data_IF_385480809241
#
_entry.id   IF_385480809241
#
_cell.length_a   1.000
_cell.length_b   1.000
_cell.length_c   1.000
_cell.angle_alpha   90.00
_cell.angle_beta   90.00
_cell.angle_gamma   90.00
#
_symmetry.space_group_name_H-M   'P 1'
#
loop_
_entity.id
_entity.type
_entity.pdbx_description
1 polymer ?
#
# COMPACT_ATOMS: atom_id res chain seq x y z
N UNK A 1 -13.85 -0.58 28.98
CA UNK A 1 -12.79 -1.68 27.95
C UNK A 1 -12.10 -0.29 27.29
N UNK A 2 -10.61 -0.92 28.09
CA UNK A 2 -8.89 -0.12 28.04
C UNK A 2 -8.76 -1.42 26.50
N UNK A 3 -8.74 -0.49 25.53
CA UNK A 3 -7.51 -1.25 24.45
C UNK A 3 -6.13 -0.70 24.71
N UNK A 4 -5.60 -1.88 25.50
CA UNK A 4 -4.15 -1.70 26.03
C UNK A 4 -3.40 -1.70 24.84
N UNK A 5 -2.56 -0.69 24.29
CA UNK A 5 -1.65 -0.18 23.14
C UNK A 5 -1.22 -1.52 22.63
N UNK A 6 -0.99 -2.36 23.32
CA UNK A 6 0.03 -3.58 22.68
C UNK A 6 -0.80 -4.85 22.35
N UNK A 7 -2.24 -4.30 21.57
CA UNK A 7 -2.96 -5.95 21.08
C UNK A 7 -2.86 -5.50 19.57
N UNK A 8 -1.93 -5.22 19.28
CA UNK A 8 -1.85 -4.63 16.81
C UNK A 8 -1.40 -5.56 16.35
N UNK A 9 -0.68 -6.99 16.82
CA UNK A 9 0.40 -7.88 15.88
C UNK A 9 -0.01 -8.69 15.24
N UNK A 10 -1.21 -9.55 16.05
CA UNK A 10 -1.97 -10.48 16.09
C UNK A 10 -2.73 -10.32 14.89
N UNK A 11 -4.01 -9.15 14.69
CA UNK A 11 -4.43 -9.20 13.70
C UNK A 11 -3.97 -8.88 12.32
N UNK A 12 -2.67 -8.27 12.51
CA UNK A 12 -2.00 -7.88 10.93
C UNK A 12 -1.39 -8.43 10.40
N UNK A 13 -1.65 -10.18 10.88
CA UNK A 13 -1.29 -11.64 10.22
C UNK A 13 -1.71 -12.07 9.18
N UNK A 14 -3.35 -11.35 8.97
CA UNK A 14 -4.29 -11.67 8.06
C UNK A 14 -4.08 -10.97 7.10
N UNK A 15 -4.45 -9.86 7.08
CA UNK A 15 -3.88 -8.46 6.03
C UNK A 15 -3.01 -8.87 5.30
N UNK A 16 -1.62 -9.62 5.79
CA UNK A 16 -0.26 -9.76 5.02
C UNK A 16 -0.81 -10.40 3.66
N UNK A 17 -1.43 -11.48 3.17
CA UNK A 17 -1.76 -12.84 2.37
C UNK A 17 -2.63 -11.42 1.76
N UNK A 18 -3.72 -10.93 1.34
CA UNK A 18 -4.29 -10.33 1.04
C UNK A 18 -3.73 -9.41 0.03
N UNK A 19 -3.00 -8.73 1.42
CA UNK A 19 -2.25 -7.22 0.41
C UNK A 19 -0.90 -7.36 -0.43
N UNK A 20 -0.45 -8.55 0.11
CA UNK A 20 0.45 -9.51 -0.97
C UNK A 20 0.01 -9.90 -2.28
N UNK A 21 -1.29 -10.69 -2.48
CA UNK A 21 -1.97 -11.14 -3.55
C UNK A 21 -2.31 -9.63 -4.24
N UNK A 22 -2.98 -8.68 -3.42
CA UNK A 22 -3.49 -7.94 -4.15
C UNK A 22 -2.07 -6.58 -4.87
N UNK A 23 -1.08 -6.76 -4.67
CA UNK A 23 0.21 -6.55 -4.97
C UNK A 23 0.77 -6.94 -6.29
N UNK A 24 0.82 -8.22 -6.17
CA UNK A 24 1.41 -9.19 -6.98
C UNK A 24 0.32 -9.83 -8.12
N UNK A 25 -0.59 -9.13 -8.06
CA UNK A 25 -1.61 -8.81 -8.88
C UNK A 25 -1.29 -8.52 -10.08
N UNK A 26 -1.75 -9.62 -11.40
CA UNK A 26 -1.54 -8.79 -12.87
C UNK A 26 -2.26 -7.56 -13.49
N UNK A 27 -1.69 -7.04 -13.82
CA UNK A 27 -1.70 -5.49 -14.40
C UNK A 27 -1.74 -5.61 -16.22
N UNK A 28 -1.39 -6.41 -16.51
CA UNK A 28 -1.39 -6.68 -18.21
C UNK A 28 -2.39 -6.91 -18.93
N UNK A 29 -3.80 -7.34 -18.14
CA UNK A 29 -4.93 -7.72 -18.65
C UNK A 29 -5.31 -6.23 -19.63
N UNK A 30 -4.71 -4.95 -18.52
CA UNK A 30 -5.77 -3.21 -18.59
C UNK A 30 -4.48 -2.87 -19.18
N UNK A 31 -4.89 -1.98 -20.54
CA UNK A 31 -4.02 -0.55 -20.79
C UNK A 31 -4.61 0.52 -19.55
N UNK A 32 -3.14 0.49 -19.58
CA UNK A 32 -3.47 2.53 -18.90
C UNK A 32 -2.66 3.33 -19.28
N UNK A 33 -3.57 4.47 -20.17
CA UNK A 33 -2.69 5.18 -21.19
C UNK A 33 -2.22 6.15 -20.49
N UNK A 34 -2.45 6.66 -19.27
CA UNK A 34 -1.79 7.70 -18.73
C UNK A 34 -2.05 6.88 -17.02
N UNK A 35 -0.32 7.54 -16.49
CA UNK A 35 -0.09 6.59 -15.00
C UNK A 35 0.12 7.91 -13.95
N UNK A 36 -0.34 8.37 -12.95
CA UNK A 36 -0.35 9.26 -12.59
C UNK A 36 0.81 8.47 -10.91
N UNK A 37 1.76 9.32 -10.44
CA UNK A 37 2.89 8.74 -9.41
C UNK A 37 2.71 10.06 -8.20
N UNK A 38 2.94 9.68 -7.08
CA UNK A 38 2.76 10.44 -6.21
C UNK A 38 3.87 9.79 -5.06
N UNK A 39 4.97 11.01 -3.90
CA UNK A 39 5.60 10.60 -3.59
C UNK A 39 5.33 10.83 -2.02
N UNK A 40 4.85 9.98 -0.97
CA UNK A 40 4.55 10.01 0.47
C UNK A 40 5.99 9.84 1.49
N UNK A 41 6.35 11.21 1.52
CA UNK A 41 7.74 10.95 3.47
C UNK A 41 6.32 10.15 4.94
N UNK A 42 6.56 9.11 4.71
CA UNK A 42 6.48 8.85 6.28
C UNK A 42 7.01 8.33 7.17
N UNK A 43 7.32 8.17 8.38
CA UNK A 43 7.99 7.93 9.67
C UNK A 43 7.71 6.98 9.96
N UNK A 44 8.35 5.44 9.88
CA UNK A 44 8.53 4.05 9.97
C UNK A 44 9.58 3.93 11.33
N UNK A 45 8.95 3.00 11.92
CA UNK A 45 10.07 2.21 13.31
C UNK A 45 10.58 0.95 12.64
N UNK A 46 12.16 1.33 12.28
CA UNK A 46 12.74 0.29 11.54
C UNK A 46 13.87 -0.36 12.68
N UNK A 47 13.78 -1.31 12.80
CA UNK A 47 15.08 -2.08 13.90
C UNK A 47 15.40 -0.92 15.19
N UNK A 48 14.17 -1.01 15.84
CA UNK A 48 14.06 0.29 16.88
C UNK A 48 14.14 1.35 16.89
N UNK A 49 14.43 2.28 15.35
CA UNK A 49 14.64 3.07 15.13
C UNK A 49 13.83 3.87 14.37
N UNK A 50 12.90 5.12 14.84
CA UNK A 50 12.89 6.04 13.83
C UNK A 50 13.43 6.47 12.39
N UNK A 51 12.83 6.33 11.33
CA UNK A 51 13.25 6.36 10.28
C UNK A 51 11.98 7.22 8.94
N UNK A 52 12.81 8.16 8.72
CA UNK A 52 11.97 8.41 7.58
C UNK A 52 11.56 7.72 6.15
N UNK A 53 10.51 7.24 5.68
CA UNK A 53 10.68 6.59 3.91
C UNK A 53 9.58 7.17 3.12
N UNK A 54 10.10 6.98 1.84
CA UNK A 54 9.57 7.58 1.15
C UNK A 54 8.38 6.32 0.28
N UNK A 55 7.35 6.50 0.15
CA UNK A 55 6.72 5.54 -0.42
C UNK A 55 6.26 5.90 -2.07
N UNK A 56 6.11 5.59 -3.00
CA UNK A 56 5.43 5.71 -3.94
C UNK A 56 4.45 4.93 -4.13
N UNK A 57 2.51 5.98 -4.61
CA UNK A 57 1.69 5.32 -4.46
C UNK A 57 1.49 5.86 -6.30
N UNK A 58 1.15 5.04 -7.68
CA UNK A 58 0.84 4.70 -8.31
C UNK A 58 -0.77 4.46 -8.89
N UNK A 59 -1.21 5.36 -9.98
CA UNK A 59 -2.73 5.09 -9.83
C UNK A 59 -2.74 5.30 -11.65
N UNK A 60 -3.58 3.98 -12.30
CA UNK A 60 -3.79 3.93 -13.51
C UNK A 60 -4.52 4.23 -14.01
N UNK A 61 -5.07 5.52 -15.08
CA UNK A 61 -5.98 6.06 -15.83
C UNK A 61 -6.41 4.81 -16.40
N UNK A 62 -7.44 4.05 -16.50
CA UNK A 62 -7.65 3.04 -18.12
C UNK A 62 -8.68 3.84 -18.68
N UNK A 63 -8.96 3.04 -20.23
CA UNK A 63 -9.41 3.42 -21.53
C UNK A 63 -10.83 4.58 -21.07
N UNK A 64 -11.46 3.92 -20.10
CA UNK A 64 -12.68 4.21 -19.88
C UNK A 64 -12.70 5.87 -18.71
N UNK A 65 -11.30 6.33 -18.61
CA UNK A 65 -10.97 7.68 -18.11
C UNK A 65 -11.20 7.50 -16.82
N UNK A 66 -11.21 6.37 -15.66
CA UNK A 66 -11.29 5.89 -14.53
C UNK A 66 -10.31 5.53 -13.87
N UNK A 67 -9.77 6.52 -12.99
CA UNK A 67 -8.38 5.66 -11.60
C UNK A 67 -9.06 4.62 -11.60
N UNK A 68 -7.60 3.72 -11.51
CA UNK A 68 -7.76 2.52 -10.84
C UNK A 68 -6.56 2.29 -10.33
N UNK A 69 -6.22 0.94 -9.56
CA UNK A 69 -5.69 0.43 -8.98
C UNK A 69 -5.64 0.23 -7.41
#
# INVERSE_FOLDING_TARGET
MEFLRSTAPELCKKPDEIVREWNERDLGERVYPFLVVDAVLIRVQKDGRLRLCSVLVATGINQNGYREV
#
